data_IF_953781471039
#
_entry.id   IF_953781471039
#
_cell.length_a   1.000
_cell.length_b   1.000
_cell.length_c   1.000
_cell.angle_alpha   90.00
_cell.angle_beta   90.00
_cell.angle_gamma   90.00
#
_symmetry.space_group_name_H-M   'P 1'
#
loop_
_entity.id
_entity.type
_entity.pdbx_description
1 polymer ?
#
# COMPACT_ATOMS: atom_id res chain seq x y z
N UNK A 1 -24.27 0.02 -12.33
CA UNK A 1 -23.51 0.66 -13.43
C UNK A 1 -22.60 1.85 -12.89
N UNK A 2 -21.28 2.15 -13.08
CA UNK A 2 -20.55 3.63 -13.09
C UNK A 2 -21.24 4.29 -13.41
N UNK A 3 -21.62 5.46 -13.08
CA UNK A 3 -22.11 6.67 -13.43
C UNK A 3 -21.26 7.76 -13.19
N UNK A 4 -21.37 8.79 -13.79
CA UNK A 4 -21.23 10.47 -13.54
C UNK A 4 -21.32 10.89 -12.24
N UNK A 5 -20.44 11.87 -11.19
CA UNK A 5 -21.08 12.00 -9.87
C UNK A 5 -22.12 13.33 -10.28
N UNK A 6 -23.04 13.30 -9.77
CA UNK A 6 -23.61 14.48 -9.62
C UNK A 6 -23.17 15.86 -8.69
N UNK A 7 -22.18 15.19 -7.96
CA UNK A 7 -21.51 16.84 -7.21
C UNK A 7 -20.47 16.38 -7.51
N UNK A 8 -19.23 17.25 -7.04
CA UNK A 8 -18.23 17.45 -6.81
C UNK A 8 -17.21 16.59 -7.47
N UNK A 9 -16.73 16.66 -8.53
CA UNK A 9 -16.22 16.09 -9.64
C UNK A 9 -14.49 15.69 -9.36
N UNK A 10 -14.35 16.88 -8.67
CA UNK A 10 -12.97 17.15 -7.79
C UNK A 10 -12.72 15.69 -7.09
N UNK A 11 -13.52 15.76 -5.83
CA UNK A 11 -13.90 15.00 -4.50
C UNK A 11 -13.82 13.34 -5.22
N UNK A 12 -14.96 13.30 -6.50
CA UNK A 12 -14.88 11.94 -7.02
C UNK A 12 -13.37 11.38 -7.63
N UNK A 13 -12.75 11.93 -8.15
CA UNK A 13 -11.97 11.79 -9.28
C UNK A 13 -10.68 11.83 -7.96
N UNK A 14 -10.67 12.29 -6.92
CA UNK A 14 -9.55 12.21 -6.05
C UNK A 14 -9.59 10.86 -5.02
N UNK A 15 -10.86 10.43 -4.78
CA UNK A 15 -10.94 9.31 -4.10
C UNK A 15 -10.90 7.82 -5.22
N UNK A 16 -11.24 8.35 -6.70
CA UNK A 16 -10.62 7.23 -7.74
C UNK A 16 -9.47 6.70 -7.31
N UNK A 17 -8.66 7.97 -7.65
CA UNK A 17 -7.13 8.28 -7.80
C UNK A 17 -6.41 8.12 -6.91
N UNK A 18 -6.61 8.03 -5.80
CA UNK A 18 -6.29 7.63 -4.69
C UNK A 18 -6.89 5.83 -4.03
N UNK A 19 -7.62 5.49 -4.11
CA UNK A 19 -8.09 4.25 -4.25
C UNK A 19 -6.83 3.02 -5.00
N UNK A 20 -6.69 3.65 -6.45
CA UNK A 20 -6.05 3.05 -7.23
C UNK A 20 -4.34 3.69 -6.93
N UNK A 21 -4.07 4.54 -6.03
CA UNK A 21 -2.99 4.94 -5.85
C UNK A 21 -2.20 3.88 -4.40
N UNK A 22 -3.47 3.63 -3.67
CA UNK A 22 -2.95 2.52 -2.54
C UNK A 22 -2.97 1.48 -3.08
N UNK A 23 -3.56 0.73 -4.21
CA UNK A 23 -3.13 -0.39 -4.68
C UNK A 23 -1.77 -0.53 -5.08
N UNK A 24 -1.14 0.25 -5.09
CA UNK A 24 0.44 0.37 -5.84
C UNK A 24 1.08 0.98 -4.79
N UNK A 25 1.92 0.85 -4.35
CA UNK A 25 2.56 1.40 -3.51
C UNK A 25 4.25 0.53 -3.73
N UNK A 26 5.23 1.67 -3.92
CA UNK A 26 6.33 1.21 -4.08
C UNK A 26 7.11 0.81 -3.31
N UNK A 27 6.93 0.69 -1.87
CA UNK A 27 7.37 -0.38 -1.29
C UNK A 27 7.12 -2.08 -1.31
N UNK A 28 6.28 -2.28 -2.04
CA UNK A 28 5.58 -3.64 -2.91
C UNK A 28 7.00 -4.20 -3.91
N UNK A 29 7.31 -3.75 -4.53
CA UNK A 29 8.70 -3.69 -5.08
C UNK A 29 9.52 -4.02 -5.10
N UNK A 30 10.11 -3.11 -3.65
CA UNK A 30 11.69 -3.21 -3.10
C UNK A 30 11.76 -4.74 -1.88
N UNK A 31 10.43 -4.58 -1.35
CA UNK A 31 10.17 -5.61 -0.49
C UNK A 31 10.14 -7.32 -0.83
N UNK A 32 9.26 -7.30 -2.71
CA UNK A 32 9.38 -8.47 -3.23
C UNK A 32 10.55 -8.43 -3.86
N UNK A 33 11.12 -7.80 -4.05
CA UNK A 33 12.85 -7.82 -4.64
C UNK A 33 13.94 -8.95 -3.57
N UNK A 34 13.99 -7.94 -2.37
CA UNK A 34 14.77 -8.42 -1.31
C UNK A 34 14.38 -9.81 -0.67
N UNK A 35 13.04 -10.03 -0.77
CA UNK A 35 12.69 -11.40 -0.31
C UNK A 35 12.87 -12.53 -1.38
N UNK A 36 13.19 -12.22 -2.67
CA UNK A 36 13.63 -13.00 -3.71
C UNK A 36 15.26 -13.13 -3.52
N UNK A 37 15.91 -12.00 -3.37
CA UNK A 37 16.97 -12.67 -3.01
C UNK A 37 17.46 -13.27 -1.93
N UNK A 38 17.15 -13.10 -1.01
CA UNK A 38 17.25 -13.41 0.31
C UNK A 38 16.81 -15.49 0.43
N UNK A 39 15.28 -15.49 0.03
CA UNK A 39 15.11 -17.00 -0.67
C UNK A 39 15.80 -17.70 -1.48
N UNK A 40 17.10 -16.95 -2.33
CA UNK A 40 17.07 -17.59 -3.24
C UNK A 40 16.61 -17.98 -4.55
N UNK A 41 16.20 -16.99 -4.84
CA UNK A 41 15.20 -17.64 -6.24
C UNK A 41 15.83 -17.73 -7.53
N UNK A 42 15.66 -18.95 -7.82
CA UNK A 42 15.92 -18.50 -9.31
C UNK A 42 15.03 -19.29 -10.71
N UNK A 43 14.94 -18.40 -11.72
CA UNK A 43 14.26 -18.35 -12.87
C UNK A 43 12.96 -19.45 -12.86
N UNK A 44 13.16 -20.77 -12.59
CA UNK A 44 12.17 -21.21 -11.84
C UNK A 44 11.28 -20.84 -11.11
N UNK A 45 11.07 -19.91 -10.03
CA UNK A 45 10.14 -19.75 -9.64
C UNK A 45 9.43 -18.26 -9.91
N UNK A 46 10.17 -18.02 -11.70
CA UNK A 46 9.06 -16.98 -12.54
C UNK A 46 7.78 -17.29 -12.52
N UNK A 47 7.28 -18.49 -12.82
CA UNK A 47 6.26 -19.05 -13.09
C UNK A 47 5.22 -18.54 -11.93
N UNK A 48 5.85 -19.58 -10.99
CA UNK A 48 5.09 -19.59 -9.52
C UNK A 48 4.57 -18.00 -9.09
N UNK A 49 5.72 -17.22 -9.09
CA UNK A 49 5.65 -16.09 -8.61
C UNK A 49 4.87 -15.01 -9.13
N UNK A 50 4.97 -15.34 -10.55
CA UNK A 50 3.42 -14.95 -11.35
C UNK A 50 2.13 -14.99 -11.17
N UNK A 51 2.18 -16.49 -10.33
CA UNK A 51 0.82 -16.81 -10.80
C UNK A 51 0.39 -16.42 -9.04
N UNK A 52 1.31 -16.24 -8.03
CA UNK A 52 1.21 -16.21 -6.54
C UNK A 52 0.83 -14.56 -6.80
N UNK A 53 1.48 -14.29 -7.51
CA UNK A 53 1.31 -12.39 -7.63
C UNK A 53 -0.33 -12.23 -8.06
N UNK A 54 -0.34 -13.04 -9.24
CA UNK A 54 -1.69 -12.42 -10.04
C UNK A 54 -3.30 -13.15 -8.72
N UNK A 55 -2.84 -13.97 -8.18
CA UNK A 55 -3.75 -14.77 -7.65
C UNK A 55 -4.35 -13.95 -6.67
N UNK A 56 -2.94 -13.44 -5.61
CA UNK A 56 -3.08 -12.85 -4.77
C UNK A 56 -3.37 -11.11 -4.90
N UNK A 57 -3.55 -10.68 -5.72
CA UNK A 57 -3.82 -9.59 -6.39
C UNK A 57 -5.23 -9.41 -7.12
N UNK A 58 -5.56 -10.47 -7.44
CA UNK A 58 -7.11 -10.50 -7.70
C UNK A 58 -7.74 -10.44 -6.72
N UNK A 59 -7.73 -11.81 -5.76
CA UNK A 59 -7.92 -12.14 -4.41
C UNK A 59 -8.61 -10.38 -3.56
N UNK A 60 -7.48 -9.83 -3.60
CA UNK A 60 -7.12 -8.96 -2.92
C UNK A 60 -8.14 -7.48 -3.41
N UNK A 61 -7.91 -7.54 -4.69
CA UNK A 61 -9.02 -6.23 -5.70
C UNK A 61 -10.04 -7.07 -5.43
N UNK A 62 -10.75 -8.09 -5.26
CA UNK A 62 -12.01 -8.60 -5.25
C UNK A 62 -12.92 -8.16 -3.62
N UNK A 63 -11.87 -8.47 -3.04
CA UNK A 63 -12.41 -7.79 -1.61
C UNK A 63 -12.54 -6.52 -1.66
N UNK A 64 -11.57 -5.38 -2.08
CA UNK A 64 -11.73 -4.06 -2.15
C UNK A 64 -13.31 -4.08 -2.84
N UNK A 65 -13.52 -4.33 -4.00
CA UNK A 65 -14.40 -4.02 -4.68
C UNK A 65 -15.46 -4.38 -3.60
N UNK A 66 -15.86 -5.84 -2.89
CA UNK A 66 -17.03 -5.94 -2.09
C UNK A 66 -17.43 -5.12 -0.98
N UNK A 67 -15.58 -4.51 0.12
CA UNK A 67 -15.86 -3.71 0.82
C UNK A 67 -16.46 -2.11 0.31
N UNK A 68 -16.13 -1.97 -0.77
CA UNK A 68 -16.86 -1.05 -1.15
C UNK A 68 -18.33 -0.84 -1.53
N UNK A 69 -18.99 -1.87 -2.11
CA UNK A 69 -20.01 -2.42 -2.50
C UNK A 69 -20.89 -2.25 -1.30
N UNK A 70 -20.13 -2.91 0.09
CA UNK A 70 -20.93 -3.00 0.93
C UNK A 70 -20.67 -1.62 2.01
N UNK A 71 -19.87 -0.77 1.90
CA UNK A 71 -19.45 0.61 2.27
C UNK A 71 -20.98 1.45 1.90
N UNK A 72 -20.85 1.50 0.48
CA UNK A 72 -22.06 2.27 -0.66
C UNK A 72 -23.48 1.94 -0.10
N UNK A 73 -23.84 0.35 0.11
CA UNK A 73 -25.37 0.17 0.41
C UNK A 73 -25.23 0.32 1.97
N UNK A 74 -24.30 0.33 3.25
CA UNK A 74 -25.00 0.48 4.29
C UNK A 74 -24.50 2.19 4.68
N UNK A 75 -22.92 2.59 4.18
CA UNK A 75 -23.24 3.86 4.67
C UNK A 75 -24.07 5.19 4.22
N UNK A 76 -24.38 4.68 2.73
CA UNK A 76 -25.16 5.28 2.32
C UNK A 76 -26.92 5.01 2.60
N UNK A 77 -27.17 4.19 2.88
CA UNK A 77 -28.71 4.12 3.39
C UNK A 77 -28.90 4.47 5.12
N UNK A 78 -27.45 4.96 5.63
CA UNK A 78 -27.35 4.97 7.08
C UNK A 78 -27.59 7.01 6.53
N UNK A 79 -27.08 7.39 5.56
CA UNK A 79 -26.85 8.93 4.99
C UNK A 79 -25.87 9.43 5.19
N UNK A 80 -24.65 8.63 5.71
CA UNK A 80 -23.53 9.06 5.83
C UNK A 80 -22.96 9.57 4.24
N UNK A 81 -22.71 10.79 4.56
CA UNK A 81 -22.26 11.40 2.71
C UNK A 81 -20.79 11.38 3.08
N UNK A 82 -20.10 11.74 4.33
CA UNK A 82 -18.79 11.79 4.63
C UNK A 82 -18.35 10.98 5.71
N UNK A 83 -17.18 10.41 5.54
CA UNK A 83 -16.79 9.34 6.69
C UNK A 83 -15.19 9.99 7.27
N UNK A 84 -15.76 10.45 8.31
CA UNK A 84 -14.42 11.78 9.06
C UNK A 84 -13.87 10.95 9.87
N UNK A 85 -14.41 9.79 10.52
CA UNK A 85 -13.77 9.00 11.76
C UNK A 85 -13.77 7.70 11.72
N UNK A 86 -12.98 6.86 12.09
CA UNK A 86 -12.94 5.53 12.00
C UNK A 86 -13.89 4.95 12.68
N UNK A 87 -14.11 5.57 13.70
CA UNK A 87 -15.54 5.06 14.62
C UNK A 87 -16.72 4.75 14.06
N UNK A 88 -17.08 5.52 12.60
CA UNK A 88 -18.35 5.06 11.66
C UNK A 88 -18.02 3.46 10.78
N UNK A 89 -16.41 3.22 10.64
CA UNK A 89 -16.00 2.16 9.57
C UNK A 89 -17.15 0.49 10.30
N UNK A 90 -16.92 0.40 11.82
CA UNK A 90 -17.60 -0.61 12.39
C UNK A 90 -19.50 -0.97 11.80
N UNK A 91 -20.32 0.58 11.19
CA UNK A 91 -21.40 0.88 11.26
C UNK A 91 -21.84 -0.02 10.33
N UNK A 92 -20.39 -0.56 9.22
CA UNK A 92 -20.56 -1.04 7.78
C UNK A 92 -21.22 -2.84 7.96
N UNK A 93 -21.05 -3.49 9.62
CA UNK A 93 -21.49 -4.54 9.73
C UNK A 93 -21.84 -4.52 10.66
N UNK A 94 -22.09 -4.28 11.67
CA UNK A 94 -23.23 -4.03 12.86
C UNK A 94 -24.45 -3.95 11.96
N UNK A 95 -24.76 -3.47 11.61
CA UNK A 95 -26.92 -3.97 10.84
C UNK A 95 -27.01 -5.33 10.67
N UNK A 96 -25.70 -6.16 9.99
CA UNK A 96 -26.01 -7.33 9.94
C UNK A 96 -25.39 -8.39 10.35
N UNK A 97 -24.72 -7.84 11.43
CA UNK A 97 -24.29 -9.36 12.52
C UNK A 97 -24.21 -8.16 13.61
N UNK A 98 -24.81 -7.23 14.36
CA UNK A 98 -25.12 -6.82 15.47
C UNK A 98 -23.61 -6.39 16.23
N UNK A 99 -23.60 -7.04 17.44
CA UNK A 99 -22.57 -7.13 18.27
C UNK A 99 -21.15 -7.61 17.96
N UNK A 100 -21.30 -8.48 17.47
CA UNK A 100 -20.57 -9.61 16.52
C UNK A 100 -19.95 -8.88 15.24
N UNK A 101 -20.87 -8.29 14.62
CA UNK A 101 -20.19 -7.72 13.47
C UNK A 101 -18.89 -6.32 14.06
N UNK A 102 -19.27 -5.65 14.99
CA UNK A 102 -18.18 -4.85 15.72
C UNK A 102 -17.25 -5.66 16.10
N UNK A 103 -16.93 -6.73 16.70
CA UNK A 103 -15.64 -7.78 17.16
C UNK A 103 -14.97 -8.10 15.85
N UNK A 104 -15.95 -8.46 15.17
CA UNK A 104 -15.32 -9.12 13.63
C UNK A 104 -14.56 -8.17 12.74
N UNK A 105 -15.18 -6.88 12.70
CA UNK A 105 -14.55 -5.98 12.32
C UNK A 105 -13.31 -5.47 13.12
N UNK A 106 -13.59 -5.22 13.92
CA UNK A 106 -12.09 -4.87 14.97
C UNK A 106 -10.78 -5.86 14.88
N UNK A 107 -11.63 -7.25 15.22
CA UNK A 107 -10.70 -8.28 14.96
C UNK A 107 -10.01 -7.92 13.44
N UNK A 108 -10.81 -7.76 12.02
CA UNK A 108 -10.11 -8.33 10.92
C UNK A 108 -9.03 -6.74 10.94
N UNK A 109 -9.44 -6.01 11.39
CA UNK A 109 -8.62 -4.39 10.92
C UNK A 109 -7.48 -4.42 11.86
N UNK A 110 -7.95 -5.37 13.19
CA UNK A 110 -5.88 -5.13 13.50
C UNK A 110 -4.93 -6.43 13.06
N UNK A 111 -5.51 -7.14 12.30
CA UNK A 111 -4.98 -8.45 11.84
C UNK A 111 -4.17 -7.75 10.53
N UNK A 112 -5.28 -7.17 9.50
CA UNK A 112 -4.91 -6.63 8.21
C UNK A 112 -3.78 -5.73 9.14
N UNK A 113 -4.00 -4.57 9.82
CA UNK A 113 -2.64 -3.43 10.13
C UNK A 113 -1.82 -4.27 10.33
N UNK A 114 -1.74 -5.15 11.47
CA UNK A 114 -0.78 -5.24 12.51
C UNK A 114 -0.09 -6.42 11.31
N UNK A 115 -0.12 -7.04 10.77
CA UNK A 115 0.50 -7.72 9.31
C UNK A 115 0.82 -7.02 8.21
N UNK A 116 0.42 -5.47 7.59
CA UNK A 116 0.70 -4.63 6.82
C UNK A 116 2.11 -3.71 7.62
N UNK A 117 1.99 -3.71 8.89
CA UNK A 117 2.71 -2.96 9.81
C UNK A 117 4.19 -3.94 9.91
N UNK A 118 3.92 -5.12 10.10
CA UNK A 118 5.64 -6.00 9.95
C UNK A 118 5.93 -5.70 8.62
N UNK A 119 5.84 -6.26 7.41
CA UNK A 119 5.99 -5.78 6.42
C UNK A 119 6.14 -4.61 5.66
N UNK A 120 5.85 -3.57 6.27
CA UNK A 120 6.47 -2.49 6.12
C UNK A 120 7.73 -2.16 6.97
N UNK A 121 7.85 -2.81 8.44
CA UNK A 121 9.03 -2.71 9.58
C UNK A 121 10.33 -3.28 8.58
N UNK A 122 9.68 -4.26 8.20
CA UNK A 122 10.34 -5.53 7.31
C UNK A 122 11.27 -4.96 6.22
N UNK A 123 10.49 -4.33 5.09
CA UNK A 123 10.89 -3.79 4.12
C UNK A 123 11.46 -2.79 4.44
N UNK A 124 11.60 -1.54 5.48
CA UNK A 124 12.71 -0.48 6.16
C UNK A 124 13.91 -0.90 6.59
N UNK A 125 13.67 -2.33 7.12
CA UNK A 125 15.02 -2.94 7.78
C UNK A 125 15.77 -3.45 6.63
N UNK A 126 14.93 -3.48 5.69
CA UNK A 126 15.87 -4.07 4.58
C UNK A 126 16.61 -3.41 3.37
N UNK A 127 15.61 -2.30 3.05
CA UNK A 127 16.42 -0.99 2.55
C UNK A 127 17.52 -0.41 3.45
N UNK A 128 17.25 0.16 4.64
CA UNK A 128 18.42 0.59 5.86
C UNK A 128 19.92 -0.66 5.14
N UNK A 129 19.48 -2.12 5.77
CA UNK A 129 20.75 -3.07 5.59
C UNK A 129 21.50 -2.90 4.47
N UNK A 130 20.95 -3.21 3.45
CA UNK A 130 21.54 -2.72 1.89
C UNK A 130 22.00 -1.70 1.76
N UNK A 131 21.16 -0.68 2.11
CA UNK A 131 21.96 0.68 1.58
C UNK A 131 23.34 0.96 2.52
N UNK A 132 23.57 0.44 3.61
CA UNK A 132 24.69 0.41 4.30
C UNK A 132 25.28 -1.06 4.13
N UNK A 133 25.08 -1.87 3.47
CA UNK A 133 26.02 -2.90 3.22
C UNK A 133 26.27 -3.96 4.39
N UNK A 134 25.58 -3.53 5.29
CA UNK A 134 25.43 -4.73 6.41
C UNK A 134 24.48 -6.15 5.84
N UNK A 135 24.71 -7.14 7.00
CA UNK A 135 24.36 -8.39 6.99
C UNK A 135 22.96 -8.05 7.07
N UNK A 136 22.02 -9.02 6.01
CA UNK A 136 20.48 -9.01 6.33
C UNK A 136 19.61 -10.53 5.97
N UNK A 137 18.43 -10.39 7.00
CA UNK A 137 17.79 -11.43 6.64
C UNK A 137 16.58 -11.72 7.73
N UNK A 138 15.35 -11.93 7.03
CA UNK A 138 14.13 -12.86 7.93
C UNK A 138 14.71 -14.13 9.16
N UNK A 139 15.54 -14.50 8.71
CA UNK A 139 15.47 -15.93 9.38
C UNK A 139 16.77 -15.53 9.81
N UNK A 140 17.71 -14.98 10.25
CA UNK A 140 18.89 -14.31 10.99
C UNK A 140 18.37 -14.13 12.20
N UNK A 141 19.21 -14.59 13.28
CA UNK A 141 19.15 -14.42 14.72
C UNK A 141 19.30 -12.95 14.91
N UNK A 142 18.63 -12.29 16.41
CA UNK A 142 19.01 -11.19 16.25
C UNK A 142 20.13 -10.42 16.73
N UNK A 143 20.77 -11.48 17.07
CA UNK A 143 22.27 -11.88 17.89
C UNK A 143 23.62 -11.76 16.35
N UNK A 144 23.16 -12.58 15.54
CA UNK A 144 23.77 -12.39 14.02
C UNK A 144 23.81 -11.21 13.13
N UNK A 145 22.86 -10.50 13.42
CA UNK A 145 22.92 -9.27 12.44
C UNK A 145 21.69 -8.28 13.68
N UNK A 146 22.59 -7.60 14.33
CA UNK A 146 22.11 -6.55 15.63
C UNK A 146 21.60 -5.18 15.04
N UNK A 147 21.96 -4.77 13.13
CA UNK A 147 21.83 -3.30 12.82
C UNK A 147 20.57 -3.99 12.50
N UNK A 148 20.11 -4.60 11.34
CA UNK A 148 18.76 -5.35 11.04
C UNK A 148 17.97 -5.12 12.00
N UNK A 149 17.84 -6.15 13.12
CA UNK A 149 16.97 -6.31 14.46
C UNK A 149 16.65 -4.96 14.70
N UNK A 150 17.70 -3.77 15.03
CA UNK A 150 17.46 -2.49 15.53
C UNK A 150 16.46 -1.41 14.81
N UNK A 151 17.07 -1.74 13.64
CA UNK A 151 16.53 -0.85 12.47
C UNK A 151 14.94 -1.44 12.24
N UNK A 152 14.32 -2.80 12.57
CA UNK A 152 13.50 -3.58 12.22
C UNK A 152 12.23 -2.95 13.92
N UNK A 153 12.84 -3.14 14.95
CA UNK A 153 12.08 -2.66 16.16
C UNK A 153 12.00 -1.37 16.51
N UNK A 154 12.85 -0.35 15.97
CA UNK A 154 13.13 1.00 16.24
C UNK A 154 12.21 1.59 15.21
N UNK A 155 11.74 1.09 14.02
CA UNK A 155 11.28 1.71 12.84
C UNK A 155 9.47 1.64 13.47
N UNK A 156 9.03 -0.23 14.15
CA UNK A 156 7.74 -0.23 14.63
C UNK A 156 7.96 0.71 15.91
N UNK A 157 8.45 0.87 16.40
CA UNK A 157 8.08 1.72 18.00
C UNK A 157 8.03 3.22 17.29
N UNK A 158 8.62 3.81 16.37
CA UNK A 158 8.80 4.91 15.82
C UNK A 158 7.04 5.48 14.95
N UNK A 159 6.96 4.24 14.24
CA UNK A 159 5.75 4.22 13.96
C UNK A 159 4.64 4.03 14.64
N UNK A 160 4.42 4.05 15.77
CA UNK A 160 3.64 4.11 17.61
C UNK A 160 3.59 5.55 18.12
N UNK A 161 4.65 6.39 17.88
CA UNK A 161 4.92 7.70 18.49
C UNK A 161 3.52 8.67 18.25
N UNK A 162 3.66 8.82 16.73
CA UNK A 162 2.29 9.88 16.46
C UNK A 162 1.01 9.83 16.85
N UNK A 163 0.75 8.47 17.06
CA UNK A 163 -0.47 7.96 17.72
C UNK A 163 -0.41 7.92 18.87
N UNK A 164 0.91 8.19 19.62
CA UNK A 164 0.28 7.92 21.23
C UNK A 164 0.74 9.36 21.03
N UNK A 165 1.22 10.67 20.64
CA UNK A 165 0.72 11.99 20.72
C UNK A 165 -0.53 12.63 20.44
N UNK A 166 -1.40 11.53 20.09
CA UNK A 166 -2.62 11.85 19.80
C UNK A 166 -3.39 12.49 18.71
N UNK A 167 -2.15 11.96 17.10
CA UNK A 167 -2.47 12.57 15.80
C UNK A 167 -3.30 11.99 15.51
N UNK A 168 -4.63 12.78 14.96
CA UNK A 168 -5.13 11.89 14.00
C UNK A 168 -5.15 10.84 12.86
N UNK A 169 -5.36 9.43 13.35
CA UNK A 169 -5.02 8.17 12.27
C UNK A 169 -5.51 8.67 11.04
N UNK A 170 -6.66 9.32 10.88
CA UNK A 170 -6.99 9.14 9.33
C UNK A 170 -6.57 10.44 8.52
N UNK A 171 -6.00 11.40 9.38
CA UNK A 171 -4.90 12.69 8.59
C UNK A 171 -3.68 12.27 8.67
N UNK A 172 -3.31 11.46 9.58
CA UNK A 172 -2.07 10.46 8.66
C UNK A 172 -1.83 9.78 7.83
N UNK A 173 -3.33 8.77 7.49
CA UNK A 173 -3.23 8.15 6.52
C UNK A 173 -3.10 8.74 5.28
N UNK A 174 -4.09 9.60 5.04
CA UNK A 174 -4.52 10.36 4.03
C UNK A 174 -3.08 11.23 3.72
N UNK A 175 -2.36 11.72 4.74
CA UNK A 175 -0.79 12.00 4.80
C UNK A 175 0.12 11.04 3.98
N UNK A 176 0.18 9.73 4.59
CA UNK A 176 0.95 8.71 4.26
C UNK A 176 0.70 8.18 2.64
N UNK A 177 -0.67 8.36 2.54
CA UNK A 177 -1.00 8.09 0.89
C UNK A 177 -0.62 9.13 0.05
N UNK A 178 -0.65 10.41 0.23
CA UNK A 178 -0.45 11.68 -0.55
C UNK A 178 1.27 11.69 -0.69
N UNK A 179 2.25 10.93 0.45
CA UNK A 179 3.78 11.04 -0.24
C UNK A 179 4.19 9.86 -0.30
N UNK A 180 3.33 8.77 -0.23
CA UNK A 180 3.27 7.20 -0.98
C UNK A 180 3.75 7.82 -2.83
N UNK A 181 1.85 8.79 -3.18
CA UNK A 181 2.44 9.00 -4.40
C UNK A 181 3.02 9.59 -4.97
N UNK A 182 3.75 10.85 -4.19
CA UNK A 182 4.84 11.80 -4.73
C UNK A 182 6.16 10.84 -4.94
N UNK A 183 6.24 9.92 -3.99
CA UNK A 183 7.34 9.06 -3.98
C UNK A 183 7.36 7.90 -5.33
N UNK A 184 6.51 7.65 -5.46
CA UNK A 184 5.98 6.71 -6.91
C UNK A 184 6.36 6.66 -7.92
N UNK A 185 6.79 8.31 -8.56
CA UNK A 185 6.99 8.27 -10.09
C UNK A 185 8.76 7.96 -9.40
N UNK A 186 9.52 8.73 -9.18
CA UNK A 186 10.67 8.84 -7.92
C UNK A 186 11.26 6.98 -7.79
N UNK A 187 10.60 6.33 -7.57
CA UNK A 187 11.26 5.11 -7.39
C UNK A 187 10.46 4.24 -8.63
N UNK A 188 9.50 4.14 -9.31
CA UNK A 188 9.40 3.25 -10.52
C UNK A 188 10.05 3.80 -12.12
N UNK A 189 10.29 5.20 -12.14
CA UNK A 189 11.12 5.85 -13.14
C UNK A 189 12.82 4.87 -13.75
N UNK A 190 13.32 5.03 -12.09
CA UNK A 190 14.91 4.15 -12.34
C UNK A 190 14.67 2.25 -11.96
N UNK A 191 13.08 2.28 -11.79
CA UNK A 191 12.41 0.50 -11.72
C UNK A 191 12.17 0.20 -13.32
N UNK A 192 11.49 1.02 -14.32
CA UNK A 192 11.52 1.07 -15.46
C UNK A 192 12.61 1.21 -16.42
N UNK A 193 13.59 2.00 -15.92
CA UNK A 193 14.85 2.12 -16.71
C UNK A 193 15.54 0.39 -16.15
N UNK A 194 15.88 0.20 -14.89
CA UNK A 194 16.44 -1.10 -14.94
C UNK A 194 15.55 -2.58 -15.62
N UNK A 195 14.42 -2.50 -15.86
CA UNK A 195 13.71 -3.49 -16.14
C UNK A 195 13.70 -3.36 -17.78
N UNK A 196 14.11 -2.48 -18.50
CA UNK A 196 14.12 -2.02 -19.81
C UNK A 196 15.84 -2.67 -20.03
N UNK A 197 16.79 -2.66 -19.42
CA UNK A 197 18.27 -2.96 -19.60
C UNK A 197 18.67 -4.34 -19.83
N UNK A 198 18.98 -4.22 -21.43
CA UNK A 198 19.22 -5.56 -21.78
C UNK A 198 20.47 -6.82 -20.97
N UNK A 199 21.31 -5.46 -20.14
CA UNK A 199 22.72 -5.88 -19.45
C UNK A 199 22.14 -6.60 -17.96
N UNK A 200 21.10 -6.07 -17.42
CA UNK A 200 21.07 -6.62 -15.88
C UNK A 200 19.61 -7.88 -16.28
N UNK A 201 18.43 -7.43 -17.14
CA UNK A 201 17.72 -8.59 -17.40
C UNK A 201 17.77 -9.29 -18.29
N UNK A 202 18.25 -9.18 -19.49
CA UNK A 202 18.58 -10.27 -20.58
C UNK A 202 17.59 -10.86 -20.95
N UNK A 203 16.75 -11.80 -21.48
CA UNK A 203 15.55 -12.66 -22.47
C UNK A 203 14.32 -12.24 -21.39
N UNK A 204 14.33 -11.74 -20.23
CA UNK A 204 12.96 -11.95 -19.40
C UNK A 204 12.62 -10.02 -18.90
N UNK A 205 12.80 -9.34 -20.39
CA UNK A 205 12.66 -8.06 -20.61
C UNK A 205 11.34 -7.45 -20.69
N UNK A 206 11.13 -6.60 -19.88
CA UNK A 206 9.52 -6.02 -19.51
C UNK A 206 8.83 -5.97 -21.36
N UNK A 207 8.02 -6.80 -21.40
CA UNK A 207 7.05 -6.64 -23.05
C UNK A 207 6.74 -5.45 -22.86
N UNK A 208 6.14 -4.65 -24.20
CA UNK A 208 5.09 -3.74 -24.23
C UNK A 208 4.35 -3.08 -23.69
N UNK A 209 2.96 -4.03 -23.41
CA UNK A 209 2.02 -4.55 -22.28
C UNK A 209 2.47 -4.27 -21.14
N UNK A 210 3.24 -4.82 -20.42
CA UNK A 210 4.50 -4.28 -18.85
C UNK A 210 4.85 -3.21 -18.86
N UNK A 211 5.50 -2.35 -19.86
CA UNK A 211 6.20 -0.83 -19.91
C UNK A 211 4.45 -0.39 -20.37
N UNK A 212 3.92 -0.32 -20.76
CA UNK A 212 2.41 -0.01 -21.00
C UNK A 212 1.56 0.37 -19.25
N UNK A 213 1.88 -0.78 -19.15
CA UNK A 213 1.54 -0.82 -17.28
C UNK A 213 1.76 -0.01 -16.37
N UNK A 214 3.18 0.03 -16.40
CA UNK A 214 4.25 0.11 -15.74
C UNK A 214 3.83 1.62 -16.16
N UNK A 215 4.14 2.52 -17.25
CA UNK A 215 3.97 4.13 -17.68
C UNK A 215 2.25 4.25 -16.94
N UNK A 216 1.70 3.77 -17.34
CA UNK A 216 0.29 4.39 -16.87
C UNK A 216 0.06 3.96 -15.30
N UNK A 217 0.97 3.54 -14.38
CA UNK A 217 1.58 3.55 -12.75
C UNK A 217 1.96 5.03 -12.15
N UNK A 218 3.13 5.13 -13.51
CA UNK A 218 3.70 6.59 -13.34
C UNK A 218 2.98 7.69 -13.35
N UNK A 219 1.97 7.79 -14.49
CA UNK A 219 1.36 8.78 -15.06
C UNK A 219 0.19 9.09 -14.10
N UNK A 220 -0.45 7.68 -13.35
CA UNK A 220 -1.21 7.88 -12.44
C UNK A 220 -0.81 8.19 -11.21
N UNK A 221 0.61 7.89 -10.71
CA UNK A 221 1.25 8.21 -9.50
C UNK A 221 2.04 10.01 -9.65
N UNK A 222 1.68 10.46 -10.84
CA UNK A 222 1.66 11.63 -11.11
C UNK A 222 0.53 13.15 -10.96
N UNK A 223 -0.27 12.25 -11.53
CA UNK A 223 -1.85 13.13 -10.99
C UNK A 223 -1.81 12.93 -9.52
N UNK A 224 -1.75 11.72 -9.27
CA UNK A 224 -2.08 11.73 -7.25
C UNK A 224 -1.20 12.80 -6.95
N UNK A 225 -0.04 12.83 -7.31
CA UNK A 225 1.18 13.85 -6.52
C UNK A 225 0.65 15.33 -6.56
N UNK A 226 0.10 15.38 -8.35
CA UNK A 226 0.00 16.54 -8.96
C UNK A 226 -1.48 17.61 -8.21
N UNK A 227 -2.36 16.53 -7.61
CA UNK A 227 -3.54 16.61 -6.76
C UNK A 227 -3.79 16.68 -5.48
N UNK A 228 -2.75 16.16 -5.07
CA UNK A 228 -2.63 15.80 -3.45
C UNK A 228 -1.82 16.52 -2.90
N UNK A 229 -0.31 17.25 -3.68
CA UNK A 229 0.04 18.41 -2.80
C UNK A 229 -0.87 19.16 -2.76
N UNK A 230 -1.03 20.03 -4.07
CA UNK A 230 -1.82 20.88 -3.69
C UNK A 230 -3.34 21.46 -2.48
N UNK A 231 -3.72 19.55 -2.84
CA UNK A 231 -4.80 19.81 -1.33
C UNK A 231 -4.53 19.42 0.00
N UNK A 232 -3.40 18.77 0.28
CA UNK A 232 -2.16 19.20 1.41
C UNK A 232 -1.69 20.75 2.12
N UNK A 233 -1.64 21.08 0.91
CA UNK A 233 -0.99 22.89 1.10
C UNK A 233 -1.84 23.90 1.13
N UNK A 234 -2.71 23.59 0.35
CA UNK A 234 -4.58 24.31 0.65
C UNK A 234 -5.62 24.14 1.01
N UNK A 235 -5.66 22.45 1.65
CA UNK A 235 -6.79 21.96 2.10
C UNK A 235 -6.47 22.05 3.39
N UNK A 236 -5.51 22.62 4.22
CA UNK A 236 -5.43 23.00 5.39
C UNK A 236 -5.97 23.71 6.40
N UNK A 237 -7.81 23.67 6.38
CA UNK A 237 -8.61 24.03 7.15
C UNK A 237 -9.95 23.46 7.17
#
# INVERSE_FOLDING_TARGET
VPSLPQHDTAKYWFMAVSILGASISPYLFMFYSSGAIEDQWDKSYLGTNRAIAGLGMSFGGTISVGVLVVAALVLGAHGVTEVDDYNQLPLMLIPIFGFWGFVLFVASLAIACFGAALEVALQQAYLVAQGFGWNWGEDLKPRDDPGFSLVYTLTLFLAAVPIALGLDPLKLTIFSMALTAASLPLTVVPFLFLLNDDRYVGEHRNGVVSNAAVIFVIALGFVLAVVSIPLQIFGGT
#
